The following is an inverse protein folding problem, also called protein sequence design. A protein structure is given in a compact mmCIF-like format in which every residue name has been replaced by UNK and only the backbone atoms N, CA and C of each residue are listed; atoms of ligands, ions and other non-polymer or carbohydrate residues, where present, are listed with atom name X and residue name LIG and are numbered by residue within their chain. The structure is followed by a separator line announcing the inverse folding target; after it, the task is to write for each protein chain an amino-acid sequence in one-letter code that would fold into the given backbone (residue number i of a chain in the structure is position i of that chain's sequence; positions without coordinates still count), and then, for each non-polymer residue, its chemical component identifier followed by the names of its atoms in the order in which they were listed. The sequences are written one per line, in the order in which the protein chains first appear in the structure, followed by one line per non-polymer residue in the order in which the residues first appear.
data_IF_861795246366
#
_entry.id   IF_861795246366
#
_cell.length_a   1.000
_cell.length_b   1.000
_cell.length_c   1.000
_cell.angle_alpha   90.00
_cell.angle_beta   90.00
_cell.angle_gamma   90.00
#
_symmetry.space_group_name_H-M   'P 1'
#
loop_
_entity.id
_entity.type
_entity.pdbx_description
1 polymer ?
#
# COMPACT_ATOMS: atom_id res chain seq x y z
N UNK A 1 12.88 -14.32 19.63
CA UNK A 1 11.97 -12.89 19.36
C UNK A 1 11.34 -13.09 20.37
N UNK A 2 10.56 -12.25 21.43
CA UNK A 2 9.24 -12.64 22.21
C UNK A 2 8.41 -11.96 21.40
N UNK A 3 8.10 -10.65 21.24
CA UNK A 3 7.11 -9.86 20.63
C UNK A 3 8.31 -9.34 19.07
N UNK A 4 7.10 -9.20 17.91
CA UNK A 4 7.33 -7.86 17.15
C UNK A 4 5.68 -7.90 16.87
N UNK A 5 5.99 -6.19 16.60
CA UNK A 5 5.00 -5.24 15.99
C UNK A 5 5.32 -4.18 15.08
N UNK A 6 4.91 -4.22 13.91
CA UNK A 6 5.08 -2.87 13.10
C UNK A 6 3.47 -2.91 11.89
N UNK A 7 3.43 -2.11 11.71
CA UNK A 7 2.46 -1.12 10.99
C UNK A 7 1.20 -1.48 11.45
N UNK A 8 0.32 -0.33 11.26
CA UNK A 8 -1.36 -0.28 11.45
C UNK A 8 -2.37 -0.94 10.32
N UNK A 9 -2.11 -1.06 9.31
CA UNK A 9 -2.91 -0.87 7.98
C UNK A 9 -2.10 -2.05 7.13
N UNK A 10 -3.06 -2.68 6.50
CA UNK A 10 -2.16 -3.58 5.21
C UNK A 10 -2.19 -3.17 4.24
N UNK A 11 -2.31 -1.90 3.84
CA UNK A 11 -2.51 -1.25 2.64
C UNK A 11 -1.26 0.49 3.05
N UNK A 12 -0.70 0.07 3.91
CA UNK A 12 0.03 1.19 3.89
C UNK A 12 1.87 1.02 4.57
N UNK A 13 2.83 1.51 4.10
CA UNK A 13 4.28 1.27 4.13
C UNK A 13 4.05 1.90 5.99
N UNK A 14 4.45 0.58 6.67
CA UNK A 14 5.11 1.32 8.26
C UNK A 14 6.06 2.12 8.33
N UNK A 15 5.98 3.26 9.00
CA UNK A 15 6.85 4.02 9.73
C UNK A 15 7.11 3.95 11.19
N UNK A 16 7.42 2.60 12.10
CA UNK A 16 7.20 2.23 13.15
C UNK A 16 6.90 0.99 12.84
N UNK A 17 8.54 0.18 13.53
CA UNK A 17 7.95 -1.23 13.82
C UNK A 17 9.09 -1.35 15.68
N UNK A 18 8.52 -2.96 16.40
CA UNK A 18 9.60 -2.82 16.47
C UNK A 18 9.98 -4.28 17.18
N UNK A 19 10.72 -5.25 17.79
CA UNK A 19 11.16 -6.50 18.31
C UNK A 19 11.34 -6.43 19.76
N UNK A 20 11.02 -7.45 20.83
CA UNK A 20 11.84 -7.37 21.88
C UNK A 20 12.27 -8.88 21.83
N UNK A 21 13.97 -8.41 21.86
CA UNK A 21 14.36 -10.17 21.72
C UNK A 21 15.56 -10.61 23.20
N UNK A 22 15.39 -11.57 23.34
CA UNK A 22 16.60 -11.64 24.70
C UNK A 22 17.61 -11.73 24.06
N UNK A 23 18.31 -10.85 24.29
CA UNK A 23 19.76 -10.24 23.99
C UNK A 23 20.37 -9.31 25.32
N UNK A 24 21.61 -8.97 25.68
CA UNK A 24 21.97 -8.29 26.53
C UNK A 24 22.70 -6.90 25.97
N UNK A 25 22.46 -5.70 26.03
CA UNK A 25 22.40 -4.86 25.20
C UNK A 25 24.42 -4.45 25.35
N UNK A 26 25.11 -5.19 25.58
CA UNK A 26 26.40 -5.07 25.71
C UNK A 26 27.29 -5.39 24.02
N UNK A 27 27.80 -4.94 23.18
CA UNK A 27 28.31 -5.13 22.14
C UNK A 27 26.80 -4.77 21.14
N UNK A 28 25.70 -4.97 21.35
CA UNK A 28 24.64 -4.18 20.27
C UNK A 28 25.13 -2.92 20.04
N UNK A 29 25.37 -2.46 18.73
CA UNK A 29 25.27 -0.96 18.45
C UNK A 29 24.15 -0.42 17.77
N UNK A 30 23.84 0.70 17.45
CA UNK A 30 22.77 1.42 17.00
C UNK A 30 23.39 1.44 15.50
N UNK A 31 22.10 1.50 14.65
CA UNK A 31 22.06 1.40 12.93
C UNK A 31 21.12 2.77 12.85
N UNK A 32 21.67 3.32 11.28
CA UNK A 32 20.76 4.44 11.09
C UNK A 32 19.33 3.79 10.95
N UNK A 33 18.13 4.84 11.52
CA UNK A 33 16.55 4.36 11.64
C UNK A 33 16.59 3.30 12.70
N UNK A 34 17.48 3.17 13.36
CA UNK A 34 17.29 1.97 14.68
C UNK A 34 17.39 2.35 15.82
N UNK A 35 16.62 2.40 16.84
CA UNK A 35 16.88 2.77 18.37
C UNK A 35 16.99 1.24 19.59
N UNK A 36 18.06 1.13 20.61
CA UNK A 36 17.87 0.36 20.89
C UNK A 36 17.84 0.26 22.50
N UNK A 37 17.07 0.16 23.12
CA UNK A 37 16.35 0.01 25.00
C UNK A 37 16.16 -1.49 25.48
N UNK A 38 16.83 -1.28 26.75
CA UNK A 38 16.98 -2.07 27.69
C UNK A 38 15.67 -2.35 28.31
N UNK A 39 15.28 -3.10 28.56
CA UNK A 39 13.71 -3.66 28.50
C UNK A 39 13.63 -5.01 29.66
N UNK A 40 13.76 -4.93 30.41
CA UNK A 40 13.65 -6.32 31.92
C UNK A 40 14.39 -7.45 31.17
N UNK A 41 15.65 -6.96 31.14
CA UNK A 41 16.74 -8.00 30.80
C UNK A 41 16.41 -8.12 29.35
N UNK A 42 15.97 -8.13 28.68
CA UNK A 42 15.47 -8.01 27.32
C UNK A 42 16.12 -6.62 26.45
N UNK A 43 16.64 -6.73 24.92
CA UNK A 43 16.73 -5.50 24.13
C UNK A 43 15.20 -5.11 23.16
N UNK A 44 15.02 -4.24 23.29
CA UNK A 44 13.51 -3.63 22.39
C UNK A 44 14.69 -3.13 21.04
N UNK A 45 14.22 -3.44 19.78
CA UNK A 45 14.53 -2.91 18.71
C UNK A 45 13.74 -2.13 18.17
N UNK A 46 13.68 -0.59 17.78
CA UNK A 46 12.72 0.28 17.31
C UNK A 46 13.22 0.36 15.57
N UNK A 47 12.45 0.48 15.01
CA UNK A 47 12.68 0.86 13.48
C UNK A 47 11.71 2.22 13.60
N UNK A 48 12.44 3.11 13.13
CA UNK A 48 12.01 4.00 12.26
C UNK A 48 11.98 4.61 11.04
N UNK A 49 10.85 4.68 10.00
CA UNK A 49 10.71 4.41 8.80
C UNK A 49 10.33 6.08 8.13
N UNK A 50 9.19 5.77 6.76
CA UNK A 50 8.80 6.53 6.62
C UNK A 50 7.52 6.17 5.49
N UNK A 51 6.28 6.58 6.43
CA UNK A 51 4.77 5.94 5.58
C UNK A 51 4.13 6.74 4.13
N UNK A 52 3.79 5.59 3.45
CA UNK A 52 3.06 6.41 2.74
C UNK A 52 2.01 4.70 2.17
N UNK A 53 1.35 4.93 1.26
CA UNK A 53 0.32 4.08 0.68
C UNK A 53 0.87 3.13 -0.02
N UNK A 54 0.06 1.87 -0.13
CA UNK A 54 0.70 0.84 -1.00
C UNK A 54 0.55 0.99 -2.29
N UNK A 55 0.04 1.81 -2.70
CA UNK A 55 -0.30 1.83 -4.52
C UNK A 55 0.81 3.32 -4.50
N UNK A 56 1.54 3.78 -4.01
CA UNK A 56 1.99 4.84 -4.81
C UNK A 56 3.12 4.72 -3.35
N UNK A 57 4.37 3.53 -3.18
CA UNK A 57 5.21 3.27 -2.29
C UNK A 57 6.48 4.61 -2.24
N UNK A 58 6.87 4.88 -3.69
CA UNK A 58 8.32 5.85 -3.42
C UNK A 58 8.58 6.50 -2.80
N UNK A 59 10.13 6.68 -2.24
CA UNK A 59 10.27 7.43 -1.21
C UNK A 59 9.70 7.07 0.32
N UNK A 60 9.49 6.00 0.62
CA UNK A 60 8.83 5.32 1.83
C UNK A 60 9.83 4.85 2.28
N UNK A 61 10.33 4.89 3.11
CA UNK A 61 11.08 3.36 4.26
C UNK A 61 10.19 2.53 5.56
N UNK A 62 10.13 1.35 5.03
CA UNK A 62 9.47 0.10 5.80
C UNK A 62 10.03 -0.03 7.06
N UNK A 63 9.57 0.57 8.15
CA UNK A 63 10.19 -0.16 9.63
C UNK A 63 10.37 -1.29 9.84
N UNK A 64 9.58 -2.15 9.27
CA UNK A 64 9.43 -3.48 9.59
C UNK A 64 10.64 -4.32 8.78
N UNK A 65 11.21 -4.08 7.52
CA UNK A 65 12.13 -4.03 7.16
C UNK A 65 13.53 -3.56 7.58
N UNK A 66 13.17 -2.50 8.57
CA UNK A 66 14.43 -2.29 8.99
C UNK A 66 14.70 -3.01 9.88
N UNK A 67 13.83 -2.99 11.10
CA UNK A 67 13.90 -3.68 12.31
C UNK A 67 14.69 -5.58 11.94
N UNK A 68 13.79 -6.07 10.94
CA UNK A 68 14.14 -7.15 10.10
C UNK A 68 15.86 -7.82 9.62
N UNK A 69 16.05 -6.33 9.09
CA UNK A 69 17.56 -6.24 8.52
C UNK A 69 18.52 -6.22 9.90
N UNK A 70 18.57 -5.78 10.70
CA UNK A 70 19.03 -5.38 12.00
C UNK A 70 18.86 -6.76 12.70
N UNK A 71 17.66 -7.72 13.20
CA UNK A 71 17.77 -8.58 13.77
C UNK A 71 18.45 -9.97 13.10
N UNK A 72 18.78 -9.88 11.89
CA UNK A 72 19.22 -10.53 11.06
C UNK A 72 21.36 -10.59 11.19
N UNK A 73 21.35 -8.75 11.06
CA UNK A 73 22.83 -8.62 10.36
C UNK A 73 22.75 -8.82 12.02
N UNK A 74 22.65 -8.49 13.28
CA UNK A 74 23.26 -8.41 14.77
C UNK A 74 22.54 -9.96 15.21
N UNK A 75 22.83 -10.84 14.99
CA UNK A 75 22.11 -12.07 14.78
C UNK A 75 21.46 -12.44 15.97
N UNK A 76 20.65 -11.41 16.08
CA UNK A 76 19.61 -11.81 17.32
C UNK A 76 18.41 -12.42 17.10
N UNK A 77 18.13 -13.38 16.57
CA UNK A 77 17.24 -14.57 16.52
C UNK A 77 17.49 -16.39 16.26
N UNK A 78 16.98 -16.74 16.49
CA UNK A 78 17.17 -18.16 16.20
C UNK A 78 17.18 -18.76 15.18
N UNK A 79 17.87 -20.10 14.50
CA UNK A 79 17.62 -20.75 13.34
C UNK A 79 16.51 -20.73 12.76
N UNK A 80 15.84 -20.97 13.56
CA UNK A 80 14.33 -21.46 13.13
C UNK A 80 13.75 -19.43 12.43
N UNK A 81 13.92 -18.63 13.79
CA UNK A 81 13.40 -17.54 13.64
C UNK A 81 14.22 -16.56 11.86
N UNK A 82 15.48 -16.66 11.95
CA UNK A 82 16.22 -16.56 10.92
C UNK A 82 15.60 -17.03 9.39
N UNK A 83 15.48 -18.35 9.53
CA UNK A 83 14.72 -18.36 8.26
C UNK A 83 13.04 -17.92 7.83
N UNK A 84 12.83 -17.52 8.93
CA UNK A 84 11.74 -16.40 8.85
C UNK A 84 12.02 -15.06 8.39
N UNK A 85 12.55 -14.88 9.00
CA UNK A 85 13.46 -12.87 8.95
C UNK A 85 13.95 -13.38 7.25
N UNK A 86 14.66 -13.84 7.35
CA UNK A 86 15.09 -14.26 5.58
C UNK A 86 13.94 -14.24 4.01
N UNK A 87 12.93 -14.54 5.09
CA UNK A 87 11.80 -15.01 4.14
C UNK A 87 11.46 -13.58 3.57
N UNK A 88 11.31 -12.98 4.90
CA UNK A 88 10.41 -11.32 4.73
C UNK A 88 11.55 -10.23 4.51
N UNK A 89 12.88 -10.31 4.90
CA UNK A 89 13.94 -9.68 3.86
C UNK A 89 13.42 -10.07 2.21
N UNK A 90 13.39 -10.63 2.09
CA UNK A 90 13.41 -11.06 0.41
C UNK A 90 11.97 -10.28 -0.04
N UNK A 91 10.92 -10.43 0.59
CA UNK A 91 9.42 -9.97 0.12
C UNK A 91 9.42 -8.15 0.01
N UNK A 92 10.69 -7.57 1.25
CA UNK A 92 10.74 -6.74 1.55
C UNK A 92 11.83 -5.78 0.57
N UNK A 93 12.99 -6.68 -0.57
CA UNK A 93 13.63 -6.05 -0.79
C UNK A 93 12.97 -4.92 -2.01
N UNK A 94 11.84 -5.41 -2.85
CA UNK A 94 11.69 -3.91 -3.84
C UNK A 94 10.19 -4.17 -3.12
N UNK A 95 9.35 -2.23 -3.80
CA UNK A 95 8.11 -2.28 -3.84
C UNK A 95 7.03 -2.45 -4.98
N UNK A 96 8.27 -2.76 -6.06
CA UNK A 96 8.18 -2.74 -8.07
C UNK A 96 8.18 -4.58 -8.05
N UNK A 97 8.40 -5.34 -7.22
CA UNK A 97 8.49 -6.99 -7.17
C UNK A 97 9.91 -7.66 -7.95
N UNK A 98 10.84 -6.87 -8.50
CA UNK A 98 11.44 -7.34 -8.98
C UNK A 98 12.21 -8.83 -8.04
N UNK A 99 12.41 -8.11 -6.87
CA UNK A 99 13.07 -10.00 -6.27
C UNK A 99 11.98 -10.97 -6.12
N UNK A 100 10.95 -10.91 -6.34
CA UNK A 100 10.18 -11.64 -6.61
C UNK A 100 10.17 -12.16 -8.25
N UNK A 101 10.93 -11.86 -9.01
CA UNK A 101 10.10 -11.60 -10.39
C UNK A 101 8.75 -11.27 -10.74
N UNK A 102 8.39 -10.68 -10.22
CA UNK A 102 6.83 -10.60 -10.78
C UNK A 102 6.39 -8.51 -11.09
N UNK A 103 8.02 -7.99 -11.14
CA UNK A 103 7.28 -6.64 -11.81
C UNK A 103 7.12 -6.51 -13.29
N UNK A 104 6.30 -5.92 -13.53
CA UNK A 104 5.00 -5.65 -15.00
C UNK A 104 4.55 -4.87 -14.60
N UNK A 105 3.94 -4.26 -15.69
CA UNK A 105 3.90 -2.93 -15.72
C UNK A 105 2.68 -3.29 -17.07
N UNK A 106 1.23 -2.12 -17.24
CA UNK A 106 0.74 -1.67 -18.52
C UNK A 106 -0.05 -0.33 -18.71
N UNK A 107 -0.27 0.14 -19.59
CA UNK A 107 -0.46 1.60 -19.93
C UNK A 107 -1.71 1.84 -19.57
N UNK A 108 -2.33 1.47 -18.80
CA UNK A 108 -3.82 1.83 -17.87
C UNK A 108 -3.35 1.50 -16.09
N UNK A 109 -2.94 0.42 -15.87
CA UNK A 109 -2.66 0.81 -14.51
C UNK A 109 -1.28 1.28 -14.10
N UNK A 110 -0.41 0.85 -15.13
CA UNK A 110 1.30 1.54 -14.46
C UNK A 110 2.19 -0.06 -14.01
N UNK A 111 2.67 0.58 -13.13
CA UNK A 111 3.67 -0.57 -12.60
C UNK A 111 2.94 -1.18 -11.36
N UNK A 112 3.09 -2.86 -11.63
CA UNK A 112 3.10 -3.53 -10.01
C UNK A 112 3.40 -2.83 -8.85
N UNK A 113 2.99 -2.72 -7.54
CA UNK A 113 3.79 -2.57 -6.32
C UNK A 113 3.52 -3.38 -5.64
N UNK A 114 4.18 -3.56 -4.67
CA UNK A 114 3.95 -5.12 -3.69
C UNK A 114 4.74 -4.42 -2.11
N UNK A 115 3.60 -4.11 -0.62
CA UNK A 115 4.43 -4.08 0.11
C UNK A 115 4.20 -4.66 1.55
N UNK A 116 5.34 -4.64 2.60
CA UNK A 116 5.04 -5.56 3.65
C UNK A 116 4.21 -4.41 4.47
N UNK A 117 2.49 -4.25 4.88
CA UNK A 117 1.90 -3.68 5.45
C UNK A 117 2.04 -3.93 6.98
N UNK A 118 1.42 -4.87 7.87
CA UNK A 118 2.01 -5.13 9.25
C UNK A 118 2.66 -6.73 9.44
N UNK A 119 3.43 -6.43 10.76
CA UNK A 119 3.77 -7.45 11.50
C UNK A 119 3.41 -7.76 12.62
N UNK A 120 3.04 -8.80 13.19
CA UNK A 120 3.16 -8.91 14.39
C UNK A 120 2.63 -10.32 15.16
N UNK A 121 2.29 -10.82 16.42
CA UNK A 121 2.73 -11.85 16.61
C UNK A 121 1.42 -12.74 16.97
N UNK A 122 0.99 -13.69 16.49
CA UNK A 122 0.19 -14.38 16.58
C UNK A 122 -0.17 -16.49 17.03
N UNK A 123 -0.72 -17.00 18.10
CA UNK A 123 -0.02 -17.97 18.71
C UNK A 123 1.32 -18.17 18.37
N UNK A 124 2.38 -17.40 19.03
CA UNK A 124 3.73 -17.68 18.76
C UNK A 124 4.50 -17.51 17.75
N UNK A 125 3.68 -17.04 16.47
CA UNK A 125 3.82 -17.13 15.47
C UNK A 125 4.51 -15.99 15.12
N UNK A 126 5.43 -15.17 14.03
CA UNK A 126 5.36 -14.24 13.28
C UNK A 126 4.85 -14.49 12.17
N UNK A 127 3.82 -13.01 11.73
CA UNK A 127 2.70 -13.25 10.94
C UNK A 127 3.03 -11.44 10.05
N UNK A 128 3.58 -11.86 8.86
CA UNK A 128 3.20 -10.42 7.61
C UNK A 128 2.44 -10.18 6.68
N UNK A 129 1.77 -9.56 6.77
CA UNK A 129 0.77 -9.02 5.75
C UNK A 129 1.77 -8.30 4.69
N UNK A 130 1.10 -8.90 3.39
CA UNK A 130 1.64 -7.91 2.33
C UNK A 130 0.34 -7.76 1.23
N UNK A 131 0.49 -6.45 0.43
CA UNK A 131 -0.35 -5.58 -0.26
C UNK A 131 0.39 -5.67 -1.22
N UNK A 132 -0.40 -5.67 -2.42
CA UNK A 132 0.23 -5.70 -3.93
C UNK A 132 -1.08 -5.20 -4.63
N UNK A 133 -0.87 -4.09 -5.24
CA UNK A 133 -1.28 -3.54 -6.43
C UNK A 133 -1.23 -3.58 -7.68
N UNK A 134 -1.98 -4.29 -8.70
CA UNK A 134 -1.06 -4.81 -9.95
C UNK A 134 -1.89 -4.45 -11.31
N UNK A 135 -0.96 -4.09 -12.25
CA UNK A 135 -2.22 -4.09 -13.45
C UNK A 135 -2.63 -5.65 -14.31
N UNK A 136 -3.43 -5.47 -15.15
CA UNK A 136 -4.05 -6.33 -16.21
C UNK A 136 -2.97 -7.64 -16.60
N UNK A 137 -1.60 -7.45 -16.74
CA UNK A 137 -0.80 -8.12 -17.26
C UNK A 137 -0.23 -9.22 -16.13
N UNK A 138 -0.67 -8.96 -15.29
CA UNK A 138 -0.69 -10.61 -14.04
C UNK A 138 -2.13 -10.01 -13.10
N UNK A 139 -1.57 -11.22 -12.35
CA UNK A 139 -3.12 -11.68 -11.79
C UNK A 139 -2.46 -12.17 -10.50
N UNK A 140 -3.67 -12.48 -9.01
CA UNK A 140 -3.51 -12.54 -7.77
C UNK A 140 -2.66 -14.21 -7.64
N UNK A 141 -2.98 -14.81 -8.56
CA UNK A 141 -2.29 -16.23 -8.27
C UNK A 141 -0.62 -16.46 -9.14
N UNK A 142 -0.38 -15.26 -9.75
CA UNK A 142 1.06 -15.37 -10.12
C UNK A 142 1.60 -15.29 -9.05
N UNK A 143 1.29 -13.67 -8.82
CA UNK A 143 1.66 -13.44 -7.12
C UNK A 143 2.10 -14.01 -6.12
N UNK A 144 0.67 -15.15 -5.75
CA UNK A 144 0.73 -15.99 -4.41
C UNK A 144 2.03 -17.06 -5.17
N UNK A 145 1.39 -17.33 -6.25
CA UNK A 145 2.54 -18.70 -6.53
C UNK A 145 4.55 -17.65 -6.31
N UNK A 146 4.76 -16.60 -6.69
CA UNK A 146 5.88 -15.99 -6.98
C UNK A 146 6.60 -16.00 -4.92
N UNK A 147 5.47 -15.39 -4.02
CA UNK A 147 5.70 -15.00 -2.30
C UNK A 147 6.11 -16.62 -2.45
N UNK A 148 5.00 -17.27 -2.50
CA UNK A 148 5.24 -18.66 -2.14
C UNK A 148 7.20 -19.61 -2.46
N UNK A 149 6.79 -19.20 -3.48
CA UNK A 149 8.59 -19.47 -4.27
C UNK A 149 9.37 -18.62 -3.53
N UNK A 150 9.47 -17.47 -2.80
CA UNK A 150 10.09 -16.81 -2.99
C UNK A 150 11.13 -16.88 -1.09
N UNK A 151 9.45 -17.37 -0.54
CA UNK A 151 9.44 -18.23 1.32
C UNK A 151 10.15 -19.32 1.41
N UNK A 152 9.76 -20.44 0.34
CA UNK A 152 9.82 -21.65 0.21
C UNK A 152 9.99 -22.22 2.12
N UNK A 153 10.78 -22.91 2.34
CA UNK A 153 10.87 -24.19 3.64
C UNK A 153 10.63 -22.35 5.10
N UNK A 154 10.64 -21.20 4.61
CA UNK A 154 11.16 -20.34 6.04
C UNK A 154 9.56 -19.39 6.48
N UNK A 155 8.71 -19.62 5.60
CA UNK A 155 7.11 -19.12 5.80
C UNK A 155 5.88 -20.34 4.82
N UNK A 156 4.89 -20.14 5.40
CA UNK A 156 3.64 -20.60 4.30
C UNK A 156 2.80 -19.01 3.84
N UNK A 157 2.36 -19.47 3.00
CA UNK A 157 1.03 -18.34 2.46
C UNK A 157 -0.01 -19.39 3.06
N UNK A 158 -0.70 -17.96 4.27
CA UNK A 158 -1.67 -18.59 5.08
C UNK A 158 -3.23 -18.27 3.92
N UNK A 159 -3.38 -17.04 3.99
CA UNK A 159 -4.76 -16.43 3.59
C UNK A 159 -4.62 -15.50 2.09
N UNK A 160 -4.68 -15.67 0.99
CA UNK A 160 -4.96 -14.79 -0.23
C UNK A 160 -6.45 -13.97 -0.20
N UNK A 161 -6.82 -13.05 -0.55
CA UNK A 161 -7.45 -12.00 -1.07
C UNK A 161 -7.25 -11.22 -2.34
N UNK A 162 -7.64 -11.96 -3.21
CA UNK A 162 -6.68 -11.65 -4.82
C UNK A 162 -8.76 -10.93 -5.74
N UNK A 163 -8.47 -9.50 -6.07
CA UNK A 163 -9.17 -9.24 -6.74
C UNK A 163 -8.66 -8.91 -7.97
N UNK A 164 -9.28 -9.30 -9.58
CA UNK A 164 -8.42 -9.14 -11.03
C UNK A 164 -9.13 -7.27 -10.57
N UNK A 165 -8.26 -6.54 -11.30
CA UNK A 165 -7.94 -5.40 -12.05
C UNK A 165 -9.28 -5.33 -12.99
N UNK A 166 -10.20 -3.93 -12.58
CA UNK A 166 -11.03 -3.45 -12.63
C UNK A 166 -10.69 -2.30 -13.91
N UNK A 167 -11.39 -2.66 -15.16
CA UNK A 167 -11.40 -1.61 -16.53
C UNK A 167 -12.07 -1.22 -17.01
N UNK A 168 -12.24 0.08 -17.14
CA UNK A 168 -13.67 0.63 -18.52
C UNK A 168 -12.90 1.12 -19.13
N UNK A 169 -13.03 1.11 -20.80
CA UNK A 169 -12.20 2.13 -21.60
C UNK A 169 -12.69 3.26 -21.56
N UNK A 170 -11.83 4.34 -21.52
CA UNK A 170 -11.88 5.33 -21.02
C UNK A 170 -12.41 6.63 -22.20
N UNK A 171 -12.71 5.81 -23.67
CA UNK A 171 -13.29 6.34 -24.79
C UNK A 171 -15.13 6.15 -24.84
N UNK A 172 -15.39 6.16 -24.03
CA UNK A 172 -16.86 5.83 -23.94
C UNK A 172 -17.71 6.99 -24.39
N UNK A 173 -18.77 7.56 -24.48
CA UNK A 173 -20.38 8.46 -24.62
C UNK A 173 -20.36 9.46 -23.23
N UNK A 174 -20.61 7.90 -22.15
CA UNK A 174 -20.55 8.45 -21.05
C UNK A 174 -19.75 8.77 -20.13
N UNK A 175 -18.21 7.89 -20.02
CA UNK A 175 -17.12 8.50 -19.51
C UNK A 175 -16.81 10.32 -19.98
N UNK A 176 -16.86 10.58 -21.38
CA UNK A 176 -16.38 11.78 -21.77
C UNK A 176 -17.61 12.51 -21.66
N UNK A 177 -18.60 12.37 -21.27
CA UNK A 177 -19.81 13.55 -20.81
C UNK A 177 -19.41 13.71 -19.16
N UNK A 178 -18.84 12.86 -19.10
CA UNK A 178 -18.70 13.09 -17.32
C UNK A 178 -17.23 13.82 -17.47
N UNK A 179 -16.16 13.37 -17.84
CA UNK A 179 -14.62 14.57 -18.03
C UNK A 179 -15.56 15.76 -18.79
N UNK A 180 -15.61 16.11 -19.75
CA UNK A 180 -16.27 17.08 -20.35
C UNK A 180 -16.87 17.78 -19.47
N UNK A 181 -18.13 17.55 -18.55
CA UNK A 181 -18.50 18.32 -17.72
C UNK A 181 -17.86 18.81 -16.32
N UNK A 182 -16.82 17.94 -16.49
CA UNK A 182 -15.82 18.58 -15.21
C UNK A 182 -14.75 19.47 -15.65
N UNK A 183 -14.91 19.18 -16.85
CA UNK A 183 -13.47 20.10 -17.22
C UNK A 183 -13.74 21.59 -17.63
N UNK A 184 -15.52 21.66 -17.69
CA UNK A 184 -16.13 22.90 -18.91
C UNK A 184 -16.32 23.54 -17.26
N UNK A 185 -16.74 22.71 -16.10
CA UNK A 185 -17.27 24.08 -14.87
C UNK A 185 -16.41 24.12 -14.00
N UNK A 186 -14.58 23.18 -13.99
CA UNK A 186 -13.49 23.78 -13.49
C UNK A 186 -12.64 24.55 -14.15
N UNK A 187 -13.14 24.81 -15.72
CA UNK A 187 -12.15 25.57 -16.29
C UNK A 187 -10.47 24.62 -16.82
N UNK A 188 -10.83 23.20 -16.09
CA UNK A 188 -9.15 22.37 -16.41
C UNK A 188 -9.65 21.33 -17.87
N UNK A 189 -8.59 20.53 -17.65
CA UNK A 189 -8.13 19.79 -18.93
C UNK A 189 -7.73 18.42 -18.20
N UNK A 190 -8.58 17.91 -17.81
CA UNK A 190 -8.25 16.41 -16.41
C UNK A 190 -8.14 15.75 -17.97
N UNK A 191 -8.05 14.33 -17.93
CA UNK A 191 -8.13 13.03 -18.25
C UNK A 191 -8.97 12.16 -17.54
N UNK A 192 -9.96 11.03 -17.54
CA UNK A 192 -9.93 9.63 -16.98
C UNK A 192 -8.69 9.10 -16.54
N UNK A 193 -8.53 8.48 -15.15
CA UNK A 193 -7.63 7.91 -14.83
C UNK A 193 -7.38 6.79 -14.17
N UNK A 194 -6.87 5.68 -13.69
CA UNK A 194 -6.66 4.74 -13.52
C UNK A 194 -6.00 4.92 -11.95
N UNK A 195 -6.61 4.08 -10.97
CA UNK A 195 -6.07 4.16 -9.25
C UNK A 195 -5.50 3.25 -8.51
N UNK A 196 -4.64 2.65 -8.14
CA UNK A 196 -4.65 1.57 -7.18
C UNK A 196 -5.21 1.44 -6.01
N UNK A 197 -6.61 1.83 -5.88
CA UNK A 197 -7.82 1.91 -4.94
C UNK A 197 -8.83 1.23 -5.66
N UNK A 198 -9.69 0.58 -4.66
CA UNK A 198 -10.82 -0.11 -5.24
C UNK A 198 -12.50 0.80 -4.69
N UNK A 199 -13.49 1.17 -5.72
CA UNK A 199 -14.26 1.43 -5.51
C UNK A 199 -15.45 0.60 -5.37
N UNK A 200 -16.96 1.27 -5.40
CA UNK A 200 -17.97 0.58 -5.69
C UNK A 200 -18.40 0.61 -7.27
N UNK A 201 -18.01 0.87 -7.98
CA UNK A 201 -17.65 0.55 -9.19
C UNK A 201 -17.18 -1.15 -10.10
N UNK A 202 -16.27 -1.72 -9.15
CA UNK A 202 -16.20 -2.80 -9.65
C UNK A 202 -17.23 -3.42 -9.19
N UNK A 203 -18.39 -3.25 -8.71
CA UNK A 203 -19.53 -4.35 -8.66
C UNK A 203 -20.40 -4.18 -9.72
N UNK A 204 -19.93 -3.37 -10.53
CA UNK A 204 -21.10 -3.22 -11.85
C UNK A 204 -20.29 -3.41 -12.78
N UNK A 205 -21.05 -3.87 -14.08
CA UNK A 205 -20.51 -4.12 -14.81
C UNK A 205 -19.57 -3.31 -16.09
N UNK A 206 -20.74 -2.32 -15.88
CA UNK A 206 -20.63 -0.82 -16.24
C UNK A 206 -20.46 0.63 -15.80
N UNK A 207 -19.62 0.55 -14.85
CA UNK A 207 -19.44 1.57 -13.74
C UNK A 207 -17.85 2.84 -13.73
N UNK A 208 -18.41 3.42 -13.20
CA UNK A 208 -16.55 4.32 -13.19
C UNK A 208 -16.85 4.99 -11.42
N UNK A 209 -15.80 5.44 -10.97
CA UNK A 209 -16.09 6.70 -10.08
C UNK A 209 -15.85 8.00 -10.35
N UNK A 210 -16.67 8.80 -10.07
CA UNK A 210 -16.43 10.10 -10.80
C UNK A 210 -16.67 11.46 -9.27
N UNK A 211 -16.01 11.69 -9.01
CA UNK A 211 -15.62 12.84 -8.14
C UNK A 211 -14.86 14.24 -8.07
N UNK A 212 -15.46 14.89 -6.88
CA UNK A 212 -14.59 16.67 -7.35
C UNK A 212 -12.97 16.35 -6.66
N UNK A 213 -12.83 15.20 -6.34
CA UNK A 213 -11.40 15.20 -5.94
C UNK A 213 -10.01 15.89 -7.23
N UNK A 214 -9.39 16.30 -6.73
CA UNK A 214 -8.31 16.81 -7.94
C UNK A 214 -6.36 16.34 -7.13
N UNK A 215 -6.11 16.17 -8.15
CA UNK A 215 -4.40 16.01 -8.15
C UNK A 215 -3.39 17.04 -7.15
N UNK A 216 -4.34 18.29 -7.96
CA UNK A 216 -3.10 19.25 -7.50
C UNK A 216 -4.40 20.20 -6.29
N UNK A 217 -5.31 19.23 -5.82
CA UNK A 217 -5.72 19.58 -4.77
C UNK A 217 -4.67 20.31 -3.36
N UNK A 218 -4.87 21.57 -3.50
CA UNK A 218 -3.43 21.89 -1.63
C UNK A 218 -4.62 21.83 -0.29
N UNK A 219 -4.51 20.98 0.48
CA UNK A 219 -4.33 21.24 1.80
C UNK A 219 -4.03 21.95 2.73
N UNK A 220 -4.64 22.98 3.77
CA UNK A 220 -3.60 23.56 4.69
C UNK A 220 -3.83 22.72 5.47
N UNK A 221 -2.32 23.36 6.34
CA UNK A 221 -1.35 22.80 7.43
C UNK A 221 -1.73 22.14 8.20
N UNK A 222 -3.51 21.89 8.83
CA UNK A 222 -4.15 21.50 9.74
C UNK A 222 -4.95 20.33 9.10
N UNK A 223 -5.25 20.11 7.35
CA UNK A 223 -5.85 19.00 6.76
C UNK A 223 -4.90 17.89 6.20
N UNK A 224 -6.00 16.65 7.16
CA UNK A 224 -5.15 15.87 6.34
C UNK A 224 -5.13 14.91 5.01
N UNK A 225 -4.51 14.11 4.45
CA UNK A 225 -5.02 13.21 3.36
C UNK A 225 -5.69 12.73 3.26
N UNK A 226 -5.99 12.07 2.64
CA UNK A 226 -7.34 10.92 2.26
C UNK A 226 -6.98 9.43 2.96
N UNK A 227 -7.63 9.25 4.44
CA UNK A 227 -7.35 7.70 4.71
C UNK A 227 -6.64 8.62 6.04
N UNK A 228 -5.85 9.59 6.43
CA UNK A 228 -4.67 10.04 7.17
C UNK A 228 -5.88 10.71 8.26
N UNK A 229 -4.68 11.13 9.58
CA UNK A 229 -5.53 12.07 10.58
C UNK A 229 -5.73 13.48 10.04
N UNK A 230 -6.95 13.86 10.51
CA UNK A 230 -7.85 15.23 10.13
C UNK A 230 -7.53 15.26 8.35
N UNK A 231 -8.20 13.72 8.01
CA UNK A 231 -8.81 14.22 6.46
C UNK A 231 -9.45 15.41 6.05
N UNK A 232 -9.36 15.68 5.15
CA UNK A 232 -10.24 17.75 5.02
C UNK A 232 -10.50 17.39 3.61
N UNK A 233 -11.21 18.35 3.21
CA UNK A 233 -11.66 18.60 1.82
C UNK A 233 -11.91 20.20 1.73
N UNK A 234 -12.07 21.05 0.59
CA UNK A 234 -12.40 22.10 0.56
C UNK A 234 -13.73 22.45 0.01
N UNK A 235 -14.70 23.01 0.76
CA UNK A 235 -15.51 23.64 0.60
C UNK A 235 -16.43 23.69 -0.94
N UNK A 236 -15.49 24.72 -0.61
CA UNK A 236 -15.45 25.20 -2.66
C UNK A 236 -15.82 24.03 -3.60
N UNK A 237 -14.90 23.66 -3.37
CA UNK A 237 -14.69 22.22 -4.09
C UNK A 237 -15.79 21.03 -4.12
N UNK A 238 -16.83 20.74 -2.80
CA UNK A 238 -17.58 20.13 -2.40
C UNK A 238 -18.79 20.96 -3.35
N UNK A 239 -19.18 21.88 -2.81
CA UNK A 239 -20.08 23.12 -3.63
C UNK A 239 -19.97 23.06 -5.42
N UNK A 240 -19.18 22.93 -5.39
CA UNK A 240 -18.61 23.16 -7.03
C UNK A 240 -18.87 21.42 -7.99
N UNK A 241 -18.92 20.37 -7.00
CA UNK A 241 -19.47 18.96 -7.07
C UNK A 241 -20.40 18.75 -7.63
N UNK A 242 -21.72 19.50 -6.60
CA UNK A 242 -22.52 19.58 -6.71
C UNK A 242 -23.08 20.12 -8.19
N UNK A 243 -22.73 21.38 -8.68
CA UNK A 243 -22.72 21.56 -10.15
C UNK A 243 -22.92 20.63 -10.83
N UNK A 244 -21.14 20.07 -10.57
CA UNK A 244 -21.01 19.12 -11.74
C UNK A 244 -21.54 17.68 -12.00
N UNK A 245 -22.27 17.30 -10.74
CA UNK A 245 -23.10 16.41 -10.69
C UNK A 245 -24.63 16.73 -11.61
N UNK A 246 -24.74 17.33 -11.24
CA UNK A 246 -26.20 18.32 -11.95
C UNK A 246 -26.28 17.92 -13.25
N UNK A 247 -25.11 18.55 -13.71
CA UNK A 247 -24.72 18.92 -15.49
C UNK A 247 -24.69 17.40 -15.86
N UNK A 248 -23.54 16.70 -15.35
CA UNK A 248 -23.38 15.62 -15.93
C UNK A 248 -24.47 14.51 -16.09
N UNK A 249 -25.53 14.55 -14.35
CA UNK A 249 -26.89 13.83 -15.25
C UNK A 249 -27.41 13.86 -15.80
N UNK A 250 -27.51 15.11 -16.16
CA UNK A 250 -28.36 15.32 -17.63
C UNK A 250 -27.72 15.21 -18.67
N UNK A 251 -26.43 15.36 -18.77
CA UNK A 251 -26.00 14.96 -20.15
C UNK A 251 -25.77 13.35 -20.53
N UNK A 252 -26.09 12.87 -19.04
CA UNK A 252 -25.87 10.83 -19.08
C UNK A 252 -27.73 10.44 -19.60
N UNK A 253 -28.02 11.48 -19.37
CA UNK A 253 -29.75 11.24 -19.43
C UNK A 253 -30.02 11.00 -21.13
N UNK A 254 -29.35 11.72 -21.93
CA UNK A 254 -28.94 12.40 -23.67
C UNK A 254 -28.23 10.58 -24.05
N UNK A 255 -27.62 10.31 -23.34
CA UNK A 255 -27.42 9.18 -23.84
C UNK A 255 -27.78 7.55 -24.14
N UNK A 256 -27.68 7.24 -25.34
CA UNK A 256 -28.44 5.55 -25.65
C UNK A 256 -27.23 5.01 -24.96
N UNK A 257 -27.84 3.91 -23.95
CA UNK A 257 -27.03 2.95 -23.21
C UNK A 257 -26.88 1.62 -23.78
#
# INVERSE_FOLDING_TARGET
ILEFEGGVANNAVPDRASALVKAEMAGLKNAPHITLEPENGCVRVRGWGKSGHAASPEGTVNAIGLVVDYLLDSGLCTETERRYLEAVRKLHSSTAGEGLGIATSDGPFGPLTIIGGRMYMQEGRMVQTMDSRYPTSTNGDVIAAAIRQAVGEGASLEDVDAADPFYIEADTPAIRACIDTYNEVTGKQEKPFTMGGGTYARHFPYAVSFGPESHDMVLPSFGGPMHGANESAPVDALLQSVKIYILALLRLEEIDF
#
